data_IF_592827353607
#
_entry.id   IF_592827353607
#
_cell.length_a   1.000
_cell.length_b   1.000
_cell.length_c   1.000
_cell.angle_alpha   90.00
_cell.angle_beta   90.00
_cell.angle_gamma   90.00
#
_symmetry.space_group_name_H-M   'P 1'
#
loop_
_entity.id
_entity.type
_entity.pdbx_description
1 polymer ?
#
# COMPACT_ATOMS: atom_id res chain seq x y z
N UNK A 1 -10.04 -26.95 4.86
CA UNK A 1 -9.09 -27.50 3.84
C UNK A 1 -8.12 -26.24 3.30
N UNK A 2 -6.92 -26.07 2.93
CA UNK A 2 -5.93 -25.64 2.75
C UNK A 2 -6.66 -25.09 1.30
N UNK A 3 -6.51 -23.33 0.73
CA UNK A 3 -6.82 -22.67 -1.01
C UNK A 3 -5.71 -23.41 -1.50
N UNK A 4 -5.60 -23.76 -2.84
CA UNK A 4 -4.70 -24.24 -3.22
C UNK A 4 -4.43 -22.94 -4.26
N UNK A 5 -3.31 -22.48 -4.56
CA UNK A 5 -2.99 -21.44 -5.68
C UNK A 5 -1.80 -21.53 -6.20
N UNK A 6 -2.02 -21.37 -8.05
CA UNK A 6 -0.76 -21.60 -8.47
C UNK A 6 -0.50 -19.85 -8.79
N UNK A 7 1.07 -19.62 -7.98
CA UNK A 7 1.89 -17.88 -8.55
C UNK A 7 2.66 -18.13 -9.13
N UNK A 8 2.80 -17.30 -10.53
CA UNK A 8 3.58 -17.70 -11.57
C UNK A 8 4.47 -19.59 -11.87
N UNK A 9 3.69 -20.18 -11.93
CA UNK A 9 3.80 -21.81 -12.23
C UNK A 9 3.81 -22.17 -10.64
N UNK A 10 4.02 -21.71 -9.42
CA UNK A 10 4.51 -22.27 -8.38
C UNK A 10 3.11 -22.72 -7.36
N UNK A 11 2.79 -24.13 -7.35
CA UNK A 11 1.29 -24.39 -6.40
C UNK A 11 2.11 -23.75 -4.56
N UNK A 12 1.03 -23.32 -4.34
CA UNK A 12 1.33 -22.21 -2.87
C UNK A 12 -0.01 -22.95 -2.32
N UNK A 13 -0.18 -23.53 -0.95
CA UNK A 13 -1.18 -23.50 0.00
C UNK A 13 -1.22 -22.60 0.98
N UNK A 14 -2.17 -22.12 1.20
CA UNK A 14 -2.99 -21.31 2.60
C UNK A 14 -3.85 -21.58 2.82
N UNK A 15 -3.79 -21.10 4.07
CA UNK A 15 -5.22 -21.10 5.26
C UNK A 15 -6.55 -20.72 4.25
N UNK A 16 -7.59 -21.57 4.65
CA UNK A 16 -9.04 -21.28 4.10
C UNK A 16 -9.50 -19.59 4.81
N UNK A 17 -8.91 -19.12 5.67
CA UNK A 17 -9.33 -17.99 6.26
C UNK A 17 -8.43 -16.93 5.32
N UNK A 18 -7.87 -17.00 4.69
CA UNK A 18 -7.23 -16.35 3.43
C UNK A 18 -8.78 -15.72 2.76
N UNK A 19 -9.62 -16.50 2.34
CA UNK A 19 -10.83 -16.53 1.75
C UNK A 19 -12.05 -15.19 2.75
N UNK A 20 -11.22 -14.94 3.28
CA UNK A 20 -12.19 -13.67 4.15
C UNK A 20 -11.63 -12.22 4.41
N UNK A 21 -10.03 -12.62 4.06
CA UNK A 21 -9.74 -10.83 3.75
C UNK A 21 -9.04 -10.76 2.26
N UNK A 22 -9.80 -11.48 0.93
CA UNK A 22 -9.97 -11.67 -0.11
C UNK A 22 -10.91 -11.88 -0.93
N UNK A 23 -11.54 -10.63 -1.51
CA UNK A 23 -13.27 -10.57 -2.02
C UNK A 23 -12.97 -11.67 -3.06
N UNK A 24 -11.86 -11.76 -4.16
CA UNK A 24 -11.15 -12.23 -5.35
C UNK A 24 -11.29 -14.00 -4.86
N UNK A 25 -10.56 -14.32 -3.71
CA UNK A 25 -10.99 -15.67 -3.43
C UNK A 25 -12.05 -16.38 -2.88
N UNK A 26 -13.21 -15.35 -1.78
CA UNK A 26 -14.49 -15.23 -1.35
C UNK A 26 -15.20 -15.74 -2.81
N UNK A 27 -15.34 -15.02 -4.12
CA UNK A 27 -15.60 -15.11 -4.94
C UNK A 27 -15.42 -16.29 -5.83
N UNK A 28 -14.14 -16.69 -6.02
CA UNK A 28 -13.68 -17.68 -7.12
C UNK A 28 -13.42 -19.10 -6.20
N UNK A 29 -12.78 -19.18 -4.88
CA UNK A 29 -12.94 -20.19 -4.08
C UNK A 29 -13.86 -21.16 -3.62
N UNK A 30 -13.76 -22.61 -3.79
CA UNK A 30 -15.16 -23.16 -3.01
C UNK A 30 -14.94 -23.79 -2.01
N UNK A 31 -15.32 -23.95 -0.93
CA UNK A 31 -14.63 -24.84 0.05
C UNK A 31 -14.77 -26.11 -0.48
N UNK A 32 -13.80 -27.08 0.43
CA UNK A 32 -13.71 -28.31 0.02
C UNK A 32 -13.25 -28.56 -1.39
N UNK A 33 -12.98 -27.80 -2.38
CA UNK A 33 -12.46 -28.07 -4.11
C UNK A 33 -10.80 -28.45 -3.62
N UNK A 34 -10.42 -29.43 -4.14
CA UNK A 34 -9.12 -29.73 -4.54
C UNK A 34 -8.31 -28.58 -5.62
N UNK A 35 -9.11 -28.09 -6.51
CA UNK A 35 -8.49 -27.50 -7.08
C UNK A 35 -7.85 -26.43 -7.18
N UNK A 36 -7.03 -26.18 -7.87
CA UNK A 36 -5.67 -25.45 -7.46
C UNK A 36 -6.17 -24.23 -8.86
N UNK A 37 -6.21 -22.81 -8.00
CA UNK A 37 -6.57 -21.41 -8.73
C UNK A 37 -5.63 -20.96 -9.47
N UNK A 38 -5.38 -20.42 -10.34
CA UNK A 38 -4.11 -19.62 -10.89
C UNK A 38 -4.69 -18.18 -10.57
N UNK A 39 -3.26 -17.42 -10.24
CA UNK A 39 -3.59 -16.15 -10.16
C UNK A 39 -2.67 -15.60 -11.72
N UNK A 40 -3.29 -14.28 -11.32
CA UNK A 40 -2.46 -13.62 -13.13
C UNK A 40 -1.35 -13.32 -12.78
N UNK A 41 -0.50 -14.02 -13.52
CA UNK A 41 1.03 -13.58 -13.33
C UNK A 41 1.68 -12.07 -13.92
N UNK A 42 0.67 -11.70 -14.47
CA UNK A 42 0.82 -9.89 -14.69
C UNK A 42 0.58 -8.86 -13.32
N UNK A 43 -0.43 -9.69 -12.52
CA UNK A 43 -0.68 -9.00 -11.35
C UNK A 43 -0.16 -9.22 -10.14
N UNK A 44 0.26 -10.31 -10.10
CA UNK A 44 0.84 -11.13 -8.50
C UNK A 44 2.21 -11.90 -9.11
N UNK A 45 3.32 -11.26 -8.48
CA UNK A 45 4.35 -11.85 -8.67
C UNK A 45 4.42 -12.84 -6.94
N UNK A 46 5.57 -13.82 -7.15
CA UNK A 46 5.70 -14.64 -5.93
C UNK A 46 5.92 -13.81 -5.10
N UNK A 47 6.85 -13.28 -5.02
CA UNK A 47 7.28 -12.38 -3.63
C UNK A 47 6.14 -11.50 -3.80
N UNK A 48 5.43 -11.39 -4.01
CA UNK A 48 4.38 -9.94 -3.53
C UNK A 48 3.49 -11.00 -3.02
N UNK A 49 2.96 -11.99 -3.32
CA UNK A 49 1.95 -12.59 -3.15
C UNK A 49 2.35 -13.29 -1.72
N UNK A 50 3.95 -13.59 -1.43
CA UNK A 50 4.72 -13.96 -0.17
C UNK A 50 4.09 -12.82 0.87
N UNK A 51 5.07 -11.71 0.64
CA UNK A 51 4.84 -10.33 1.36
C UNK A 51 3.34 -10.53 2.00
N UNK A 52 2.07 -10.13 1.16
CA UNK A 52 0.58 -10.17 0.92
C UNK A 52 0.29 -11.35 2.33
N UNK A 53 0.75 -12.77 2.17
CA UNK A 53 0.70 -13.59 2.72
C UNK A 53 0.92 -13.76 3.83
N UNK A 54 2.48 -13.15 4.64
CA UNK A 54 3.10 -13.29 5.93
C UNK A 54 2.40 -12.10 6.53
N UNK A 55 1.88 -10.97 6.00
CA UNK A 55 0.84 -9.77 6.57
C UNK A 55 -0.18 -10.55 7.35
N UNK A 56 -1.13 -10.87 5.88
CA UNK A 56 -2.41 -11.58 6.67
C UNK A 56 -2.53 -12.83 8.06
N UNK A 57 -1.08 -13.78 7.84
CA UNK A 57 -0.51 -14.76 8.74
C UNK A 57 -0.47 -13.85 10.29
N UNK A 58 0.32 -13.14 9.91
CA UNK A 58 0.52 -12.56 11.20
C UNK A 58 -0.69 -11.76 11.94
N UNK A 59 -0.90 -10.95 11.15
CA UNK A 59 -2.79 -10.51 11.56
C UNK A 59 -3.52 -11.41 11.75
N UNK A 60 -3.37 -12.93 12.10
CA UNK A 60 -4.64 -13.94 12.23
C UNK A 60 -5.65 -13.90 11.48
N UNK A 61 -5.49 -13.48 10.07
CA UNK A 61 -6.36 -12.94 8.85
C UNK A 61 -7.34 -11.76 9.66
N UNK A 62 -7.44 -10.97 10.69
CA UNK A 62 -7.97 -10.13 11.16
C UNK A 62 -6.85 -9.00 11.62
N UNK A 63 -6.62 -8.21 10.15
CA UNK A 63 -5.87 -6.50 10.05
C UNK A 63 -7.10 -5.84 10.37
N UNK A 64 -6.53 -4.83 11.23
CA UNK A 64 -6.68 -3.79 11.30
C UNK A 64 -6.59 -2.54 10.15
N UNK A 65 -8.00 -1.82 9.85
CA UNK A 65 -7.79 -0.88 8.04
C UNK A 65 -6.83 0.41 9.04
N UNK A 66 -5.72 0.86 8.15
CA UNK A 66 -4.80 1.62 8.36
C UNK A 66 -5.88 2.55 7.60
N UNK A 67 -6.25 4.10 8.46
CA UNK A 67 -5.93 4.94 7.65
C UNK A 67 -4.84 6.11 7.18
N UNK A 68 -4.58 5.71 6.08
CA UNK A 68 -3.61 6.23 5.76
C UNK A 68 -3.47 8.19 5.21
N UNK A 69 -4.72 8.60 5.75
CA UNK A 69 -4.89 10.12 5.40
C UNK A 69 -4.54 10.70 6.76
N UNK A 70 -4.17 10.33 8.03
CA UNK A 70 -3.14 10.79 8.91
C UNK A 70 -2.16 11.52 8.65
N UNK A 71 -2.17 13.08 9.42
CA UNK A 71 -1.43 13.86 9.45
C UNK A 71 0.05 13.86 10.78
N UNK A 72 -0.34 12.11 11.00
CA UNK A 72 1.09 12.22 12.25
C UNK A 72 1.35 10.89 11.54
N UNK A 73 2.95 11.09 11.28
CA UNK A 73 3.64 9.45 10.60
C UNK A 73 3.47 8.76 11.62
N UNK A 74 3.66 8.91 13.03
CA UNK A 74 3.26 7.53 13.90
C UNK A 74 2.10 6.96 13.94
N UNK A 75 0.84 7.39 14.03
CA UNK A 75 -0.05 6.58 13.20
C UNK A 75 -0.72 6.20 12.10
N UNK A 76 0.43 6.53 11.01
CA UNK A 76 -0.01 6.02 9.70
C UNK A 76 0.55 4.36 9.45
N UNK A 77 0.87 3.78 10.56
CA UNK A 77 1.43 2.52 10.68
C UNK A 77 0.49 2.08 12.24
N UNK A 78 -0.02 1.19 11.91
CA UNK A 78 -1.00 0.12 13.47
C UNK A 78 -0.29 -0.12 14.32
N UNK A 79 1.21 -1.07 13.75
CA UNK A 79 2.42 -1.46 14.60
C UNK A 79 3.52 -1.46 14.01
N UNK A 80 4.29 -1.78 15.01
CA UNK A 80 6.03 -2.27 14.33
C UNK A 80 6.35 -2.89 13.51
N UNK A 81 5.58 -4.03 13.48
CA UNK A 81 5.86 -5.33 12.22
C UNK A 81 5.06 -4.58 11.05
N UNK A 82 4.22 -3.60 10.67
CA UNK A 82 3.41 -3.36 9.98
C UNK A 82 4.18 -2.18 9.49
N UNK A 83 5.08 -1.02 10.10
CA UNK A 83 5.96 -0.18 9.66
C UNK A 83 7.20 -1.55 9.28
N UNK A 84 8.10 -1.59 9.77
CA UNK A 84 9.12 -2.46 9.26
C UNK A 84 8.92 -3.27 7.78
N UNK A 85 8.05 -3.87 7.77
CA UNK A 85 7.34 -4.71 6.71
C UNK A 85 7.47 -3.97 5.81
N UNK A 86 6.94 -2.41 5.57
CA UNK A 86 6.78 -2.03 4.70
C UNK A 86 7.71 -0.79 4.13
N UNK A 87 8.33 -0.56 5.17
CA UNK A 87 9.69 0.94 4.85
C UNK A 87 10.28 0.09 4.64
N UNK A 88 10.91 -1.17 4.09
CA UNK A 88 12.15 -1.30 3.22
C UNK A 88 11.63 -1.77 2.36
N UNK A 89 10.54 -1.28 1.19
CA UNK A 89 9.97 -0.83 0.18
C UNK A 89 10.53 0.83 -0.47
N UNK A 90 11.18 0.65 -1.37
CA UNK A 90 10.89 2.12 -1.91
C UNK A 90 9.76 2.59 -2.35
N UNK A 91 9.85 4.04 -2.63
CA UNK A 91 8.69 4.28 -3.12
C UNK A 91 8.96 4.94 -4.71
N UNK A 92 9.95 5.09 -4.97
CA UNK A 92 10.91 5.35 -6.44
C UNK A 92 11.63 4.56 -6.65
N UNK A 93 12.35 3.84 -6.05
CA UNK A 93 13.40 2.51 -6.68
C UNK A 93 12.41 1.70 -6.78
N UNK A 94 12.64 0.85 -8.24
CA UNK A 94 12.41 -0.08 -8.27
C UNK A 94 10.89 -0.80 -8.63
N UNK A 95 10.12 -2.04 -8.32
CA UNK A 95 8.93 -1.73 -8.65
C UNK A 95 8.30 -2.55 -7.64
N UNK A 96 8.88 -2.62 -6.25
CA UNK A 96 8.15 -3.67 -5.47
C UNK A 96 7.13 -3.38 -4.85
N UNK A 97 7.15 -2.07 -4.41
CA UNK A 97 6.11 -1.22 -3.77
C UNK A 97 4.70 -1.25 -4.60
N UNK A 98 5.13 -1.05 -6.30
CA UNK A 98 4.06 -0.84 -7.27
C UNK A 98 3.21 -2.61 -7.26
N UNK A 99 4.39 -3.45 -7.24
CA UNK A 99 3.57 -5.24 -7.32
C UNK A 99 3.15 -5.20 -6.01
N UNK A 100 3.54 -5.10 -5.31
CA UNK A 100 2.73 -5.24 -3.51
C UNK A 100 1.18 -4.42 -4.13
N UNK A 101 1.31 -3.54 -3.93
CA UNK A 101 -0.34 -2.55 -4.38
C UNK A 101 -0.85 -3.70 -5.48
N UNK A 102 -0.40 -3.99 -6.36
CA UNK A 102 -1.17 -4.23 -7.39
C UNK A 102 -1.80 -5.74 -7.19
N UNK A 103 -1.12 -6.81 -6.62
CA UNK A 103 -1.39 -7.65 -5.88
C UNK A 103 -2.32 -7.91 -5.36
N UNK A 104 -2.26 -6.61 -3.96
CA UNK A 104 -3.51 -6.20 -2.92
C UNK A 104 -4.63 -5.37 -3.58
N UNK A 105 -4.43 -4.87 -5.18
CA UNK A 105 -5.48 -4.40 -6.23
C UNK A 105 -6.13 -5.93 -6.54
N UNK A 106 -5.46 -6.91 -7.11
CA UNK A 106 -5.92 -7.98 -7.92
C UNK A 106 -6.54 -8.74 -6.55
N UNK A 107 -6.12 -9.39 -5.69
CA UNK A 107 -6.51 -10.20 -5.10
C UNK A 107 -7.68 -9.00 -3.72
N UNK A 108 -8.07 -8.12 -4.16
CA UNK A 108 -9.45 -7.48 -3.18
C UNK A 108 -9.00 -7.17 -1.77
N UNK A 109 -7.85 -7.12 -1.12
CA UNK A 109 -7.20 -7.28 -0.04
C UNK A 109 -7.10 -5.65 0.52
N UNK A 110 -8.14 -5.62 1.25
CA UNK A 110 -8.23 -3.73 1.79
C UNK A 110 -7.44 -3.82 2.53
N UNK A 111 -7.24 -4.10 3.48
CA UNK A 111 -6.08 -3.54 4.73
C UNK A 111 -4.62 -3.63 4.17
N UNK A 112 -4.24 -4.97 3.27
CA UNK A 112 -2.96 -4.80 2.69
C UNK A 112 -2.86 -3.45 1.79
N UNK A 113 -3.63 -3.02 1.15
CA UNK A 113 -3.78 -1.93 0.27
C UNK A 113 -3.54 -1.10 0.85
N UNK A 114 -4.52 -1.13 1.99
CA UNK A 114 -4.25 0.51 2.72
C UNK A 114 -2.75 0.63 3.48
N UNK A 115 -1.90 -0.58 3.65
CA UNK A 115 -0.47 -0.45 4.40
C UNK A 115 0.15 0.34 3.38
N UNK A 116 0.28 -0.25 1.94
CA UNK A 116 0.95 0.46 0.68
C UNK A 116 0.86 1.42 0.51
N UNK A 117 -0.73 1.79 0.61
CA UNK A 117 -0.84 3.85 0.44
C UNK A 117 -0.55 4.01 2.03
N UNK A 118 -0.65 4.03 3.04
CA UNK A 118 0.30 4.39 4.18
C UNK A 118 1.85 4.45 3.38
N UNK A 119 2.49 3.47 2.99
CA UNK A 119 3.69 4.00 2.68
C UNK A 119 4.26 5.03 1.73
N UNK A 120 3.37 5.45 0.99
CA UNK A 120 3.03 6.34 -0.42
C UNK A 120 2.71 7.44 0.68
N UNK A 121 2.05 7.65 1.67
CA UNK A 121 1.90 8.86 2.25
C UNK A 121 2.54 8.84 3.01
N UNK A 122 3.09 7.75 3.48
CA UNK A 122 4.39 8.50 4.76
C UNK A 122 6.06 9.36 4.14
N UNK A 123 5.78 8.39 3.11
CA UNK A 123 7.35 9.67 2.16
C UNK A 123 6.63 11.05 1.53
N UNK A 124 5.42 11.35 2.07
CA UNK A 124 5.53 12.25 1.71
C UNK A 124 4.78 13.42 2.40
N UNK A 125 5.16 13.00 4.18
CA UNK A 125 4.66 13.38 5.16
C UNK A 125 5.61 14.91 5.41
N UNK A 126 4.93 16.12 5.90
CA UNK A 126 5.27 17.08 5.91
C UNK A 126 5.19 17.64 7.48
N UNK A 127 6.04 17.86 8.21
CA UNK A 127 6.12 18.00 9.36
C UNK A 127 5.77 19.44 9.53
N UNK A 128 4.69 19.69 10.87
CA UNK A 128 3.99 21.00 11.24
C UNK A 128 4.94 21.89 11.51
N UNK A 129 5.94 21.40 12.00
CA UNK A 129 6.95 22.27 12.83
C UNK A 129 7.95 22.84 11.60
N UNK A 130 8.27 22.08 11.24
CA UNK A 130 9.29 22.80 9.86
C UNK A 130 8.87 22.32 8.75
N UNK A 131 7.80 22.38 8.16
CA UNK A 131 7.03 22.32 6.53
C UNK A 131 8.82 23.09 5.84
N UNK A 132 9.00 23.96 5.69
CA UNK A 132 9.99 24.37 4.81
C UNK A 132 10.86 23.00 4.64
N UNK A 133 11.40 22.71 5.92
CA UNK A 133 12.62 21.81 5.54
C UNK A 133 12.03 20.53 4.95
N UNK A 134 10.97 19.93 5.51
CA UNK A 134 10.41 18.28 5.03
C UNK A 134 10.02 18.68 3.45
N UNK A 135 9.69 20.09 2.96
CA UNK A 135 9.49 20.31 1.44
C UNK A 135 11.18 20.49 0.84
N UNK A 136 11.89 20.76 1.15
CA UNK A 136 13.22 21.07 0.38
C UNK A 136 13.90 19.75 0.69
N UNK A 137 13.69 18.69 1.73
CA UNK A 137 14.09 17.60 1.34
C UNK A 137 13.38 16.85 0.70
N UNK A 138 12.28 16.82 0.25
CA UNK A 138 11.17 16.41 -0.74
C UNK A 138 12.19 16.77 -2.15
N UNK A 139 12.02 18.15 -2.05
CA UNK A 139 12.57 18.71 -3.63
C UNK A 139 14.20 18.53 -4.09
N UNK A 140 14.95 17.82 -3.13
CA UNK A 140 15.90 17.46 -3.04
C UNK A 140 16.01 15.97 -3.71
N UNK A 141 15.46 15.14 -2.84
CA UNK A 141 14.58 13.46 -3.16
C UNK A 141 14.54 13.65 -4.87
N UNK A 142 13.88 14.47 -4.99
CA UNK A 142 12.85 14.30 -6.33
C UNK A 142 13.45 15.26 -7.76
N UNK A 143 15.18 15.05 -7.07
CA UNK A 143 15.77 16.47 -8.20
C UNK A 143 14.98 17.64 -8.96
N UNK A 144 13.71 18.40 -8.34
CA UNK A 144 13.09 19.17 -8.19
C UNK A 144 13.91 20.40 -8.40
N UNK A 145 13.76 20.89 -9.20
CA UNK A 145 14.50 21.94 -9.57
C UNK A 145 14.75 23.35 -8.77
N UNK A 146 14.90 23.94 -8.26
CA UNK A 146 14.65 25.38 -7.46
C UNK A 146 13.43 26.43 -7.84
N UNK A 147 13.10 25.53 -8.93
CA UNK A 147 11.92 26.63 -9.35
C UNK A 147 10.60 26.94 -7.16
N UNK A 148 10.35 27.86 -7.56
CA UNK A 148 9.96 28.85 -6.62
C UNK A 148 8.61 28.63 -7.23
N UNK A 149 7.87 28.09 -6.08
CA UNK A 149 6.25 28.21 -6.60
C UNK A 149 6.21 29.23 -7.04
N UNK A 150 5.44 29.39 -8.01
CA UNK A 150 5.18 31.34 -8.50
C UNK A 150 3.74 31.48 -7.70
N UNK A 151 3.00 32.82 -7.60
CA UNK A 151 2.20 33.28 -7.39
C UNK A 151 0.55 32.26 -7.69
N UNK A 152 1.04 32.46 -9.65
CA UNK A 152 0.07 32.08 -10.52
C UNK A 152 0.16 30.29 -10.30
N UNK A 153 0.66 29.61 -9.57
CA UNK A 153 1.28 28.47 -9.55
C UNK A 153 0.14 28.05 -8.23
N UNK A 154 0.30 29.04 -7.47
CA UNK A 154 -0.25 28.71 -6.15
C UNK A 154 -1.99 28.95 -6.35
N UNK A 155 -2.22 30.06 -7.18
CA UNK A 155 -3.44 30.25 -7.35
C UNK A 155 -4.31 29.58 -8.60
N UNK A 156 -3.34 28.82 -9.02
CA UNK A 156 -3.91 27.72 -9.86
C UNK A 156 -4.59 26.31 -9.41
N UNK A 157 -3.39 26.28 -8.12
CA UNK A 157 -3.58 25.35 -7.25
C UNK A 157 -4.65 25.10 -6.39
N UNK A 158 -5.26 27.02 -6.20
CA UNK A 158 -6.81 26.51 -5.34
C UNK A 158 -7.53 26.71 -5.79
N UNK A 159 -7.34 26.97 -7.10
CA UNK A 159 -8.90 26.61 -8.16
C UNK A 159 -8.69 25.17 -8.32
N UNK A 160 -7.47 24.22 -8.48
CA UNK A 160 -7.85 22.69 -9.30
C UNK A 160 -7.86 21.91 -8.05
N UNK A 161 -7.55 22.69 -7.02
CA UNK A 161 -7.77 21.45 -5.31
C UNK A 161 -7.94 21.96 -4.41
N UNK A 162 -9.33 23.28 -4.35
CA UNK A 162 -9.93 24.07 -3.66
C UNK A 162 -10.10 23.00 -1.91
N UNK A 163 -10.14 21.29 -1.80
CA UNK A 163 -10.38 20.67 -0.73
C UNK A 163 -9.11 20.92 0.25
N UNK A 164 -7.64 20.97 -0.41
CA UNK A 164 -6.59 21.01 -0.08
C UNK A 164 -6.53 22.27 0.88
N UNK A 165 -6.74 23.04 0.32
CA UNK A 165 -6.32 24.79 1.06
C UNK A 165 -7.59 24.59 2.39
N UNK A 166 -8.74 24.24 2.43
CA UNK A 166 -9.58 24.62 3.16
C UNK A 166 -9.21 23.97 4.94
N UNK A 167 -7.80 23.17 4.81
CA UNK A 167 -7.07 22.53 5.78
C UNK A 167 -6.35 23.00 6.52
N UNK A 168 -6.03 24.26 6.01
CA UNK A 168 -4.71 24.76 6.74
C UNK A 168 -4.60 26.24 6.54
N UNK A 169 -6.07 26.76 6.61
CA UNK A 169 -6.44 28.21 7.16
C UNK A 169 -7.51 28.08 8.05
#
# INVERSE_FOLDING_TARGET
>A
MPIKLKVQGQSISVDERFAQVSNFLKEVWQPNSDEELPLSETQVTLRAFETLKNYYEFNNFKPEIIDAISNDPNTCFLNEYNRELIMKYSVFEGNELKELLQAAIYLQTIAFKKLCLARIAFEFHIEKQEPNKSFNELKKKFNMSNSALTLGDVERFKQEYPTIINKYN
#
